data_IF_834892969882
#
_entry.id   IF_834892969882
#
_cell.length_a   1.000
_cell.length_b   1.000
_cell.length_c   1.000
_cell.angle_alpha   90.00
_cell.angle_beta   90.00
_cell.angle_gamma   90.00
#
_symmetry.space_group_name_H-M   'P 1'
#
loop_
_entity.id
_entity.type
_entity.pdbx_description
1 polymer ?
#
# COMPACT_ATOMS: atom_id res chain seq x y z
N UNK A 1 18.10 -7.60 -2.91
CA UNK A 1 16.96 -8.43 -3.85
C UNK A 1 16.00 -8.79 -3.14
N UNK A 2 14.81 -8.66 -2.65
CA UNK A 2 13.91 -9.56 -1.96
C UNK A 2 13.02 -10.14 -3.29
N UNK A 3 13.04 -11.09 -3.15
CA UNK A 3 12.61 -12.13 -3.96
C UNK A 3 10.86 -11.68 -3.75
N UNK A 4 10.08 -12.07 -5.02
CA UNK A 4 9.11 -11.55 -5.75
C UNK A 4 8.33 -11.76 -5.00
N UNK A 5 8.01 -13.42 -3.98
CA UNK A 5 7.22 -14.59 -3.27
C UNK A 5 7.31 -13.71 -1.77
N UNK A 6 8.21 -13.64 -1.20
CA UNK A 6 8.47 -13.63 0.25
C UNK A 6 8.61 -12.13 0.42
N UNK A 7 8.21 -11.09 -0.73
CA UNK A 7 7.79 -9.69 0.15
C UNK A 7 5.74 -9.49 0.29
N UNK A 8 5.78 -10.51 -0.81
CA UNK A 8 4.02 -11.02 -0.71
C UNK A 8 3.58 -11.69 0.46
N UNK A 9 4.37 -12.74 0.70
CA UNK A 9 4.18 -13.12 2.07
C UNK A 9 4.33 -12.42 2.93
N UNK A 10 5.46 -12.07 3.15
CA UNK A 10 6.16 -10.97 4.15
C UNK A 10 5.38 -9.74 4.51
N UNK A 11 4.18 -8.95 3.37
CA UNK A 11 3.38 -7.88 3.80
C UNK A 11 1.79 -8.57 4.13
N UNK A 12 1.56 -9.87 3.81
CA UNK A 12 0.54 -10.71 4.20
C UNK A 12 0.39 -10.92 5.51
N UNK A 13 1.42 -11.45 5.95
CA UNK A 13 1.68 -12.61 7.12
C UNK A 13 2.26 -11.42 8.26
N UNK A 14 3.00 -10.61 8.38
CA UNK A 14 3.74 -9.44 9.04
C UNK A 14 3.05 -8.59 9.71
N UNK A 15 1.87 -8.15 8.96
CA UNK A 15 0.79 -6.97 9.15
C UNK A 15 -0.16 -7.91 9.67
N UNK A 16 -0.62 -8.57 9.77
CA UNK A 16 -2.07 -9.69 11.06
C UNK A 16 -3.35 -8.84 9.68
N UNK A 17 -3.44 -8.57 8.85
CA UNK A 17 -4.59 -7.60 8.27
C UNK A 17 -4.69 -8.09 7.00
N UNK A 18 -4.49 -9.12 6.45
CA UNK A 18 -4.70 -9.48 4.54
C UNK A 18 -3.81 -9.15 3.52
N UNK A 19 -2.73 -8.55 3.55
CA UNK A 19 -1.89 -8.02 2.97
C UNK A 19 -2.97 -7.10 1.54
N UNK A 20 -2.58 -7.27 0.47
CA UNK A 20 -2.83 -6.24 -0.37
C UNK A 20 -4.10 -6.79 -0.90
N UNK A 21 -4.79 -7.65 -0.33
CA UNK A 21 -6.34 -7.84 0.22
C UNK A 21 -6.89 -7.21 0.64
N UNK A 22 -6.64 -6.72 1.92
CA UNK A 22 -7.04 -5.43 2.64
C UNK A 22 -5.85 -4.54 2.47
N UNK A 23 -5.95 -3.64 4.15
CA UNK A 23 -4.28 -2.88 4.10
C UNK A 23 -3.22 -3.45 4.43
N UNK A 24 -3.39 -4.34 4.71
CA UNK A 24 -1.98 -4.92 4.93
C UNK A 24 -0.79 -4.78 4.57
N UNK A 25 -0.38 -4.12 3.25
CA UNK A 25 0.61 -3.69 2.57
C UNK A 25 0.91 -2.31 3.43
N UNK A 26 0.14 -1.72 3.22
CA UNK A 26 0.06 -0.21 3.71
C UNK A 26 0.37 0.18 5.26
N UNK A 27 0.06 -1.35 5.49
CA UNK A 27 0.52 -1.18 7.16
C UNK A 27 1.97 -1.21 7.77
N UNK A 28 2.11 -2.56 6.99
CA UNK A 28 3.47 -3.04 7.05
C UNK A 28 4.48 -1.86 6.18
N UNK A 29 4.14 -0.92 5.48
CA UNK A 29 4.71 0.03 5.02
C UNK A 29 5.45 1.68 6.39
N UNK A 30 4.27 1.73 6.59
CA UNK A 30 3.87 2.37 7.86
C UNK A 30 5.09 1.48 8.85
N UNK A 31 4.83 1.04 9.53
CA UNK A 31 5.94 0.09 10.30
C UNK A 31 7.21 0.16 10.20
N UNK A 32 7.45 0.01 8.51
CA UNK A 32 9.05 -0.04 8.14
C UNK A 32 9.65 1.18 7.77
N UNK A 33 8.74 2.15 7.23
CA UNK A 33 9.16 3.06 6.80
C UNK A 33 8.99 4.46 8.19
N UNK A 34 8.20 4.11 8.85
CA UNK A 34 8.49 5.00 9.89
C UNK A 34 8.58 4.95 11.12
N UNK A 35 9.04 3.62 11.57
CA UNK A 35 8.82 2.91 12.84
C UNK A 35 7.64 2.31 13.71
N UNK A 36 6.47 2.75 13.21
CA UNK A 36 4.93 2.64 13.93
C UNK A 36 4.81 1.41 14.51
N UNK A 37 4.37 1.59 15.58
CA UNK A 37 3.95 -0.06 16.45
C UNK A 37 2.69 0.11 15.47
N UNK A 38 2.42 -1.62 15.41
CA UNK A 38 1.39 -2.16 14.93
C UNK A 38 -0.49 -1.43 15.09
N UNK A 39 -0.77 -0.87 16.36
CA UNK A 39 -1.59 -0.15 16.41
C UNK A 39 -2.16 1.50 16.10
N UNK A 40 -1.12 1.97 16.22
CA UNK A 40 -0.63 3.47 15.78
C UNK A 40 -0.47 3.23 14.22
N UNK A 41 0.20 2.01 13.51
CA UNK A 41 0.41 2.02 12.04
C UNK A 41 -1.15 1.93 11.13
N UNK A 42 -2.25 0.96 11.74
CA UNK A 42 -3.48 0.58 11.63
C UNK A 42 -4.09 1.69 11.88
N UNK A 43 -4.42 2.71 12.81
CA UNK A 43 -4.61 4.34 13.01
C UNK A 43 -4.54 4.64 11.91
N UNK A 44 -3.45 4.99 11.62
CA UNK A 44 -2.59 6.13 10.77
C UNK A 44 -3.38 5.37 9.11
N UNK A 45 -3.12 4.37 9.00
CA UNK A 45 -3.98 3.94 7.43
C UNK A 45 -5.34 4.30 7.44
N UNK A 46 -6.09 3.81 8.51
CA UNK A 46 -7.45 3.84 8.47
C UNK A 46 -7.62 5.29 8.45
N UNK A 47 -7.44 6.51 8.87
CA UNK A 47 -7.42 7.77 8.87
C UNK A 47 -7.12 8.43 7.34
N UNK A 48 -6.03 8.02 6.81
CA UNK A 48 -5.28 8.04 5.24
C UNK A 48 -6.37 7.59 4.42
N UNK A 49 -7.36 6.18 4.97
CA UNK A 49 -8.48 6.00 3.62
C UNK A 49 -9.68 6.50 4.04
N UNK A 50 -10.34 7.31 5.11
CA UNK A 50 -11.47 8.24 5.65
C UNK A 50 -11.97 6.10 6.29
N UNK A 51 -11.41 5.63 6.60
CA UNK A 51 -11.91 4.39 6.88
C UNK A 51 -11.82 4.05 8.63
N UNK A 52 -12.50 3.16 8.72
CA UNK A 52 -12.46 2.75 10.10
C UNK A 52 -11.57 1.35 9.91
N UNK A 53 -10.58 0.70 11.99
CA UNK A 53 -9.63 0.27 11.49
C UNK A 53 -10.26 -1.28 11.40
N UNK A 54 -11.26 -1.47 11.18
CA UNK A 54 -12.08 -2.74 11.11
C UNK A 54 -12.45 -3.09 9.39
N UNK A 55 -12.78 -1.76 8.51
CA UNK A 55 -13.02 -2.00 7.18
C UNK A 55 -11.40 -1.94 6.60
N UNK A 56 -10.51 -1.36 7.16
CA UNK A 56 -9.21 -1.92 6.97
C UNK A 56 -8.31 -3.32 6.89
N UNK A 57 -9.25 -4.31 7.49
CA UNK A 57 -8.89 -5.52 7.62
C UNK A 57 -10.12 -6.49 7.20
N UNK A 58 -11.00 -5.48 6.49
CA UNK A 58 -11.85 -6.22 5.78
C UNK A 58 -11.47 -6.40 4.22
N UNK A 59 -11.42 -7.40 3.47
CA UNK A 59 -10.87 -7.42 2.38
C UNK A 59 -12.35 -7.11 1.16
N UNK A 60 -13.53 -6.83 1.43
CA UNK A 60 -14.57 -6.48 0.82
C UNK A 60 -14.46 -4.72 0.78
N UNK A 61 -14.53 -4.64 1.65
CA UNK A 61 -14.25 -2.98 2.04
C UNK A 61 -13.28 -2.20 1.44
N UNK A 62 -11.96 -3.20 1.72
CA UNK A 62 -10.72 -2.43 1.14
C UNK A 62 -10.97 -2.51 -0.65
N UNK A 63 -11.58 -3.61 -1.32
CA UNK A 63 -11.54 -3.62 -2.75
C UNK A 63 -12.40 -2.26 -2.99
N UNK A 64 -12.97 -1.89 -2.70
CA UNK A 64 -14.11 -0.60 -3.03
C UNK A 64 -13.23 0.64 -2.80
N UNK A 65 -12.16 0.41 -1.51
CA UNK A 65 -11.34 1.56 -1.31
C UNK A 65 -10.01 1.81 -2.05
N UNK A 66 -9.76 0.25 -2.49
CA UNK A 66 -8.58 0.48 -3.60
C UNK A 66 -8.93 1.17 -4.42
N UNK A 67 -10.54 0.68 -4.65
CA UNK A 67 -10.69 1.00 -6.60
C UNK A 67 -10.90 2.54 -6.56
N UNK A 68 -11.79 2.95 -5.73
CA UNK A 68 -11.89 4.16 -5.18
C UNK A 68 -10.38 5.62 -5.42
N UNK A 69 -9.73 5.03 -4.43
CA UNK A 69 -8.24 6.23 -4.16
C UNK A 69 -7.37 4.99 -5.80
N UNK A 70 -7.36 4.15 -6.46
CA UNK A 70 -6.49 3.56 -7.57
C UNK A 70 -5.47 3.20 -6.55
N UNK A 71 -5.22 2.36 -5.85
CA UNK A 71 -4.23 1.85 -5.26
C UNK A 71 -3.41 0.62 -5.63
N UNK A 72 -4.19 0.03 -6.59
CA UNK A 72 -3.98 -1.51 -7.21
C UNK A 72 -4.74 -2.30 -6.54
N UNK A 73 -5.52 -3.47 -6.94
CA UNK A 73 -6.11 -4.16 -6.78
C UNK A 73 -5.01 -5.73 -6.68
N UNK A 74 -5.78 -6.95 -6.19
CA UNK A 74 -5.49 -8.16 -6.17
C UNK A 74 -5.36 -8.84 -7.77
N UNK A 75 -6.33 -8.19 -8.54
CA UNK A 75 -6.73 -8.90 -10.06
C UNK A 75 -6.44 -7.61 -10.50
N UNK A 76 -5.38 -8.02 -11.61
CA UNK A 76 -4.96 -6.65 -12.28
C UNK A 76 -6.05 -6.39 -13.57
N UNK A 77 -6.63 -5.11 -13.22
CA UNK A 77 -7.99 -4.87 -14.14
C UNK A 77 -7.43 -3.71 -15.47
N UNK A 78 -7.61 -4.23 -16.33
CA UNK A 78 -7.57 -3.24 -17.56
C UNK A 78 -7.96 -1.13 -17.10
N UNK A 79 -6.66 -0.62 -17.34
CA UNK A 79 -6.78 1.08 -16.81
C UNK A 79 -6.55 1.03 -15.70
N UNK A 80 -6.69 0.18 -14.52
CA UNK A 80 -6.48 0.29 -13.24
C UNK A 80 -5.04 0.52 -12.86
N UNK A 81 -4.64 1.43 -11.65
CA UNK A 81 -3.47 1.52 -11.77
C UNK A 81 -2.48 0.68 -11.10
N UNK A 82 -1.52 -0.29 -11.44
CA UNK A 82 -0.72 -1.32 -11.14
C UNK A 82 0.83 -1.31 -10.85
N UNK A 83 1.46 -1.94 -10.54
CA UNK A 83 2.98 -1.81 -10.71
C UNK A 83 3.54 -0.36 -10.00
N UNK A 84 4.10 0.01 -10.77
CA UNK A 84 4.72 1.57 -10.54
C UNK A 84 3.57 2.66 -10.22
N UNK A 85 2.77 3.09 -10.74
CA UNK A 85 1.64 3.66 -10.82
C UNK A 85 0.91 3.45 -9.27
N UNK A 86 0.54 2.44 -9.48
CA UNK A 86 -0.19 1.98 -7.75
C UNK A 86 0.87 2.33 -6.80
N UNK A 87 2.08 2.72 -6.86
CA UNK A 87 3.41 2.64 -5.76
C UNK A 87 3.18 4.27 -5.52
N UNK A 88 3.30 5.20 -6.94
CA UNK A 88 2.87 6.60 -7.11
C UNK A 88 1.92 7.29 -6.17
N UNK A 89 0.60 6.51 -6.07
CA UNK A 89 -0.50 6.48 -5.53
C UNK A 89 -0.46 6.77 -3.90
N UNK A 90 0.28 5.18 -3.54
CA UNK A 90 0.12 4.97 -1.97
C UNK A 90 1.52 6.00 -1.64
N UNK A 91 2.31 5.95 -2.36
CA UNK A 91 3.23 6.88 -1.94
C UNK A 91 2.76 8.55 -1.15
N UNK A 92 1.84 8.67 -2.00
CA UNK A 92 1.42 10.20 -1.96
C UNK A 92 0.01 10.23 -0.85
N UNK A 93 -0.53 8.88 -1.04
CA UNK A 93 -1.93 9.03 0.00
C UNK A 93 -0.86 8.72 1.66
N UNK A 94 -0.22 7.90 1.82
CA UNK A 94 0.49 7.52 2.87
C UNK A 94 1.69 8.58 3.23
N UNK A 95 1.86 9.54 2.47
CA UNK A 95 3.17 10.98 2.79
C UNK A 95 4.17 9.85 3.14
N UNK A 96 4.66 9.36 2.15
CA UNK A 96 6.15 8.75 2.12
C UNK A 96 6.62 8.34 1.49
N UNK A 97 8.24 8.53 1.05
CA UNK A 97 9.02 7.95 -0.37
C UNK A 97 8.87 6.57 -0.03
N UNK A 98 8.54 6.59 -1.47
CA UNK A 98 9.07 4.57 -1.74
C UNK A 98 10.05 4.23 -2.75
N UNK A 99 11.14 3.79 -2.07
CA UNK A 99 13.01 3.73 -3.27
C UNK A 99 12.44 3.55 -4.88
N UNK A 100 11.52 2.81 -4.86
CA UNK A 100 11.44 2.02 -6.50
C UNK A 100 10.64 3.21 -6.73
N UNK A 101 9.75 4.25 -6.41
CA UNK A 101 9.13 5.32 -7.22
C UNK A 101 10.46 6.40 -7.63
N UNK A 102 11.43 6.81 -6.35
CA UNK A 102 12.20 7.84 -6.77
C UNK A 102 13.60 7.32 -7.41
N UNK A 103 13.48 5.93 -7.70
CA UNK A 103 14.74 5.61 -8.54
C UNK A 103 13.62 5.80 -9.86
N UNK A 104 12.21 5.31 -10.14
CA UNK A 104 11.92 5.61 -11.33
C UNK A 104 11.98 6.84 -11.86
N UNK A 105 11.28 7.88 -10.84
CA UNK A 105 12.06 9.47 -11.61
C UNK A 105 12.88 10.09 -12.11
N UNK A 106 14.01 9.28 -10.93
CA UNK A 106 15.25 9.75 -11.39
C UNK A 106 15.54 9.16 -13.22
N UNK A 107 15.46 7.64 -13.31
CA UNK A 107 15.78 7.06 -14.33
C UNK A 107 15.08 7.61 -15.84
N UNK A 108 13.69 8.03 -15.16
CA UNK A 108 13.33 8.75 -16.72
C UNK A 108 12.80 10.46 -16.41
N UNK A 109 14.23 11.02 -15.79
CA UNK A 109 13.80 12.28 -15.70
C UNK A 109 12.70 13.12 -15.52
N UNK A 110 11.98 12.43 -14.44
CA UNK A 110 10.63 13.32 -14.25
C UNK A 110 10.90 14.46 -13.20
N UNK A 111 10.26 15.11 -14.04
CA UNK A 111 10.43 16.81 -13.37
C UNK A 111 8.74 17.24 -12.65
N UNK A 112 7.93 16.15 -12.02
CA UNK A 112 6.95 16.53 -11.52
C UNK A 112 6.95 16.71 -9.92
#
# INVERSE_FOLDING_TARGET
MGDPFGMAVAHGVASGIGGIRAAGDLVARMQVSKGMRLPEAKKYVAGKLGASAADIADPVKMDEIREDLNLGRVNAIPGAAKGIDAKFRIAEVLGIQINCVELFKKRVGWKG
#
